data_IF_998589427687
#
_entry.id   IF_998589427687
#
_cell.length_a   1.000
_cell.length_b   1.000
_cell.length_c   1.000
_cell.angle_alpha   90.00
_cell.angle_beta   90.00
_cell.angle_gamma   90.00
#
_symmetry.space_group_name_H-M   'P 1'
#
loop_
_entity.id
_entity.type
_entity.pdbx_description
1 polymer ?
#
# COMPACT_ATOMS: atom_id res chain seq x y z
N UNK A 1 -56.69 -22.27 1.47
CA UNK A 1 -57.61 -22.92 0.32
C UNK A 1 -58.81 -21.77 -0.02
N UNK A 2 -58.71 -21.19 -1.10
CA UNK A 2 -59.78 -19.89 -0.77
C UNK A 2 -61.03 -20.26 -1.48
N UNK A 3 -61.78 -19.80 -0.80
CA UNK A 3 -63.33 -19.97 -1.07
C UNK A 3 -64.09 -18.74 -1.63
N UNK A 4 -64.40 -19.04 -3.05
CA UNK A 4 -65.34 -17.91 -4.10
C UNK A 4 -67.22 -19.25 -4.12
N UNK A 5 -67.95 -17.92 -3.45
CA UNK A 5 -69.22 -18.31 -3.30
C UNK A 5 -69.71 -17.35 -4.11
N UNK A 6 -71.13 -17.71 -4.69
CA UNK A 6 -72.53 -16.51 -5.85
C UNK A 6 -73.35 -16.98 -4.83
N UNK A 7 -73.61 -15.73 -4.05
CA UNK A 7 -74.74 -15.99 -3.61
C UNK A 7 -75.81 -14.64 -4.36
N UNK A 8 -76.56 -15.71 -5.09
CA UNK A 8 -77.79 -14.93 -6.06
C UNK A 8 -79.03 -14.73 -5.22
N UNK A 9 -79.51 -13.55 -5.15
CA UNK A 9 -80.76 -13.33 -4.52
C UNK A 9 -81.46 -12.84 -6.32
N UNK A 10 -82.42 -13.85 -6.81
CA UNK A 10 -83.44 -13.49 -7.48
C UNK A 10 -85.35 -12.95 -7.22
N UNK A 11 -85.52 -11.84 -7.70
CA UNK A 11 -86.69 -11.47 -7.64
C UNK A 11 -87.22 -11.08 -8.94
N UNK A 12 -89.02 -11.02 -8.92
CA UNK A 12 -89.65 -11.27 -10.32
C UNK A 12 -89.27 -9.98 -11.30
N UNK A 13 -88.14 -9.53 -10.49
CA UNK A 13 -87.57 -8.04 -11.86
C UNK A 13 -86.23 -8.22 -11.64
N UNK A 14 -85.37 -8.31 -10.78
CA UNK A 14 -84.28 -8.24 -11.07
C UNK A 14 -83.50 -9.58 -10.56
N UNK A 15 -82.28 -10.22 -10.77
CA UNK A 15 -81.17 -10.99 -10.39
C UNK A 15 -79.78 -9.97 -9.81
N UNK A 16 -79.82 -10.32 -8.69
CA UNK A 16 -78.33 -9.90 -7.61
C UNK A 16 -77.76 -10.53 -7.41
N UNK A 17 -76.55 -10.47 -7.61
CA UNK A 17 -75.41 -11.57 -7.68
C UNK A 17 -74.70 -10.36 -6.22
N UNK A 18 -74.41 -11.44 -4.86
CA UNK A 18 -73.60 -10.69 -3.97
C UNK A 18 -72.39 -12.28 -3.74
N UNK A 19 -71.08 -11.62 -4.56
CA UNK A 19 -69.86 -12.32 -4.32
C UNK A 19 -69.70 -12.60 -2.87
N UNK A 20 -69.23 -13.27 -3.12
CA UNK A 20 -68.96 -13.76 -1.26
C UNK A 20 -67.56 -14.32 -1.41
N UNK A 21 -66.34 -13.90 -1.21
CA UNK A 21 -64.80 -14.33 -0.71
C UNK A 21 -64.36 -14.70 -0.03
N UNK A 22 -63.97 -15.86 0.55
CA UNK A 22 -63.71 -16.07 1.55
C UNK A 22 -61.81 -16.57 1.69
N UNK A 23 -61.24 -16.02 1.61
CA UNK A 23 -59.56 -15.55 1.20
C UNK A 23 -58.58 -16.34 2.60
N UNK A 24 -58.25 -17.84 2.07
CA UNK A 24 -57.30 -18.84 2.84
C UNK A 24 -56.45 -17.67 4.09
N UNK A 25 -55.88 -18.44 5.42
CA UNK A 25 -55.16 -17.59 5.74
C UNK A 25 -53.92 -17.80 5.17
N UNK A 26 -52.99 -16.62 4.59
CA UNK A 26 -51.67 -16.29 4.18
C UNK A 26 -50.66 -15.60 4.98
N UNK A 27 -49.49 -15.74 4.70
CA UNK A 27 -48.43 -14.99 5.00
C UNK A 27 -48.16 -14.38 3.82
N UNK A 28 -48.31 -13.12 4.39
CA UNK A 28 -47.95 -12.23 2.74
C UNK A 28 -47.31 -11.23 3.69
N UNK A 29 -45.64 -10.87 3.29
CA UNK A 29 -45.04 -9.81 2.98
C UNK A 29 -44.68 -8.52 2.18
N UNK A 30 -44.93 -7.22 2.76
CA UNK A 30 -45.17 -6.07 1.82
C UNK A 30 -43.80 -5.57 2.49
N UNK A 31 -43.30 -5.27 1.14
CA UNK A 31 -41.75 -4.86 0.95
C UNK A 31 -41.75 -3.50 -0.23
N UNK A 32 -41.37 -2.36 -0.22
CA UNK A 32 -41.16 -1.44 -1.11
C UNK A 32 -40.60 -2.14 -2.29
N UNK A 33 -41.11 -1.44 -3.56
CA UNK A 33 -40.90 -2.30 -5.13
C UNK A 33 -39.29 -1.66 -5.30
N UNK A 34 -38.66 -0.04 -4.67
CA UNK A 34 -37.84 0.13 -5.28
C UNK A 34 -37.12 0.42 -4.17
N UNK A 35 -35.82 0.71 -4.05
CA UNK A 35 -34.87 1.45 -2.82
C UNK A 35 -34.12 2.24 -3.20
N UNK A 36 -34.00 3.18 -3.46
CA UNK A 36 -32.49 4.18 -4.31
C UNK A 36 -31.96 4.92 -3.06
N UNK A 37 -30.59 4.77 -2.84
CA UNK A 37 -29.19 5.50 -2.45
C UNK A 37 -29.20 6.45 -2.55
N UNK A 38 -29.49 7.00 -3.80
CA UNK A 38 -29.08 8.57 -3.98
C UNK A 38 -27.84 8.54 -4.78
N UNK A 39 -27.19 9.29 -4.72
CA UNK A 39 -25.69 9.61 -4.93
C UNK A 39 -24.63 9.39 -3.85
N UNK A 40 -23.55 8.63 -3.44
CA UNK A 40 -23.45 8.54 -2.57
C UNK A 40 -21.46 8.23 -3.13
N UNK A 41 -20.65 8.80 -2.25
CA UNK A 41 -19.47 8.51 -2.62
C UNK A 41 -18.80 7.28 -2.94
N UNK A 42 -17.68 6.97 -3.96
CA UNK A 42 -16.96 5.45 -3.69
C UNK A 42 -16.07 5.57 -2.53
N UNK A 43 -16.44 4.21 -2.10
CA UNK A 43 -15.62 3.59 -0.58
C UNK A 43 -16.55 3.67 0.22
N UNK A 44 -17.15 5.00 0.94
CA UNK A 44 -18.32 4.92 1.51
C UNK A 44 -19.41 4.78 1.60
N UNK A 45 -19.57 4.27 3.18
CA UNK A 45 -20.85 2.75 3.37
C UNK A 45 -22.12 3.72 3.53
N UNK A 46 -22.72 3.77 2.97
CA UNK A 46 -24.54 4.42 3.32
C UNK A 46 -25.54 3.40 3.47
N UNK A 47 -26.55 3.63 4.54
CA UNK A 47 -26.94 3.16 4.95
C UNK A 47 -28.73 3.51 5.31
N UNK A 48 -29.91 2.62 4.64
CA UNK A 48 -31.20 2.62 4.73
C UNK A 48 -32.18 2.17 5.29
N UNK A 49 -33.15 2.42 6.19
CA UNK A 49 -33.98 1.13 6.70
C UNK A 49 -35.18 0.88 5.95
N UNK A 50 -35.43 -0.50 5.36
CA UNK A 50 -36.16 -1.10 4.53
C UNK A 50 -37.10 -1.77 5.57
N UNK A 51 -38.59 -1.16 5.73
CA UNK A 51 -39.91 -1.67 6.63
C UNK A 51 -40.42 -3.33 5.70
N UNK A 52 -40.55 -4.29 6.28
CA UNK A 52 -41.12 -4.85 6.07
C UNK A 52 -42.15 -5.41 7.30
N UNK A 53 -43.29 -5.29 6.30
CA UNK A 53 -44.72 -5.36 7.07
C UNK A 53 -45.21 -6.94 6.64
N UNK A 54 -46.01 -7.79 7.83
CA UNK A 54 -46.94 -8.89 7.52
C UNK A 54 -48.48 -8.18 7.16
N UNK A 55 -48.58 -7.89 6.04
CA UNK A 55 -50.12 -7.43 5.79
C UNK A 55 -51.02 -9.39 5.86
N UNK A 56 -50.29 -10.17 5.85
CA UNK A 56 -50.97 -11.51 6.08
C UNK A 56 -51.64 -11.87 7.41
N UNK A 57 -52.50 -12.83 7.75
CA UNK A 57 -53.20 -13.55 8.54
C UNK A 57 -52.60 -14.81 9.38
N UNK A 58 -51.52 -15.18 9.01
CA UNK A 58 -50.39 -16.02 9.27
C UNK A 58 -48.90 -15.37 9.85
N UNK A 59 -48.30 -15.83 10.49
CA UNK A 59 -46.73 -16.06 10.97
C UNK A 59 -46.09 -15.83 9.83
N UNK A 60 -45.23 -15.10 9.44
CA UNK A 60 -44.45 -14.82 7.96
C UNK A 60 -43.10 -15.05 8.39
N UNK A 61 -42.46 -16.22 7.88
CA UNK A 61 -40.72 -16.17 7.96
C UNK A 61 -39.94 -15.52 6.62
N UNK A 62 -39.02 -15.12 6.97
CA UNK A 62 -38.68 -14.54 5.61
C UNK A 62 -36.59 -14.46 6.04
N UNK A 63 -36.25 -14.45 4.85
CA UNK A 63 -35.00 -14.79 4.37
C UNK A 63 -34.35 -13.73 2.82
N UNK A 64 -33.95 -12.86 3.32
CA UNK A 64 -33.37 -12.14 3.09
C UNK A 64 -31.77 -11.88 1.94
N UNK A 65 -31.93 -11.68 0.71
CA UNK A 65 -30.35 -12.01 0.49
C UNK A 65 -30.83 -10.89 -0.98
N UNK A 66 -28.79 -10.53 -1.01
CA UNK A 66 -28.60 -9.74 -2.16
C UNK A 66 -27.43 -10.01 -2.58
N UNK A 67 -26.90 -8.89 -3.30
CA UNK A 67 -25.24 -9.10 -3.64
C UNK A 67 -24.12 -7.80 -3.55
N UNK A 68 -23.18 -7.61 -3.36
CA UNK A 68 -22.43 -6.44 -3.29
C UNK A 68 -22.57 -6.14 -4.87
N UNK A 69 -22.33 -4.13 -4.58
CA UNK A 69 -22.10 -3.83 -3.53
C UNK A 69 -23.37 -3.65 -2.22
N UNK A 70 -24.41 -3.97 -2.44
CA UNK A 70 -25.32 -4.01 -1.15
C UNK A 70 -25.08 -5.12 -0.36
N UNK A 71 -25.68 -4.92 0.80
CA UNK A 71 -25.73 -6.05 1.44
C UNK A 71 -26.78 -5.21 2.73
N UNK A 72 -27.26 -6.65 3.67
CA UNK A 72 -28.93 -6.11 4.17
C UNK A 72 -28.54 -7.23 5.51
N UNK A 73 -28.96 -6.88 6.41
CA UNK A 73 -28.87 -7.25 8.03
C UNK A 73 -30.43 -6.58 8.85
N UNK A 74 -31.07 -7.67 9.72
CA UNK A 74 -30.76 -8.97 9.75
C UNK A 74 -31.34 -9.75 8.56
N UNK A 75 -30.64 -10.81 8.29
CA UNK A 75 -30.99 -11.49 6.50
C UNK A 75 -32.28 -12.70 7.29
N UNK A 76 -32.37 -12.62 8.07
CA UNK A 76 -33.83 -13.72 8.47
C UNK A 76 -34.41 -13.67 9.29
N UNK A 77 -35.70 -13.70 9.98
CA UNK A 77 -36.67 -13.16 10.86
C UNK A 77 -38.10 -14.12 10.81
N UNK A 78 -38.76 -13.78 11.55
CA UNK A 78 -40.01 -14.45 11.39
C UNK A 78 -41.19 -12.97 12.29
N UNK A 79 -41.82 -12.83 11.70
CA UNK A 79 -43.04 -12.03 11.87
C UNK A 79 -44.71 -12.32 12.14
N UNK A 80 -44.89 -11.82 13.16
CA UNK A 80 -46.49 -12.45 13.22
C UNK A 80 -47.30 -11.04 12.53
N UNK A 81 -48.57 -11.93 12.39
CA UNK A 81 -49.52 -10.95 11.90
C UNK A 81 -49.95 -10.09 12.12
N UNK A 82 -49.69 -8.93 11.14
CA UNK A 82 -50.06 -7.02 11.46
C UNK A 82 -48.72 -6.63 12.06
N UNK A 83 -47.29 -7.66 12.18
CA UNK A 83 -46.26 -6.76 12.93
C UNK A 83 -45.49 -6.52 11.68
N UNK A 84 -44.83 -5.46 12.19
CA UNK A 84 -43.27 -4.96 11.22
C UNK A 84 -41.95 -4.98 12.05
N UNK A 85 -41.38 -4.97 10.79
CA UNK A 85 -39.65 -5.68 10.94
C UNK A 85 -39.12 -4.50 10.58
N UNK A 86 -38.00 -3.36 10.92
CA UNK A 86 -36.80 -2.56 10.36
C UNK A 86 -35.92 -3.80 9.98
N UNK A 87 -35.71 -3.45 8.95
CA UNK A 87 -34.39 -4.38 8.33
C UNK A 87 -33.42 -3.10 7.42
N UNK A 88 -32.02 -3.20 8.12
CA UNK A 88 -30.83 -2.20 7.14
C UNK A 88 -30.25 -2.54 6.03
N UNK A 89 -30.53 -1.92 5.36
CA UNK A 89 -29.75 -2.83 3.95
C UNK A 89 -28.39 -1.09 3.74
N UNK A 90 -27.34 -2.11 3.45
CA UNK A 90 -25.80 -0.78 3.47
C UNK A 90 -25.63 -0.98 1.84
N UNK A 91 -25.48 -0.16 1.27
CA UNK A 91 -24.27 0.17 -0.26
C UNK A 91 -23.14 0.74 0.33
N UNK A 92 -22.38 -0.01 -0.09
CA UNK A 92 -20.83 -0.20 -0.18
C UNK A 92 -19.80 0.00 -1.59
N UNK A 93 -19.92 1.34 -2.40
CA UNK A 93 -19.92 1.14 -3.89
C UNK A 93 -18.28 1.10 -3.57
N UNK A 94 -17.44 -0.10 -4.85
CA UNK A 94 -15.93 0.06 -4.82
C UNK A 94 -15.69 0.83 -5.79
N UNK A 95 -16.51 1.20 -6.82
CA UNK A 95 -16.30 1.75 -8.48
C UNK A 95 -17.45 2.49 -8.45
N UNK A 96 -16.43 3.89 -9.30
CA UNK A 96 -17.65 4.54 -9.52
C UNK A 96 -19.07 4.44 -10.55
N UNK A 97 -20.42 4.93 -10.82
CA UNK A 97 -21.18 4.52 -11.71
C UNK A 97 -22.40 3.95 -10.94
N UNK A 98 -23.18 3.71 -11.85
CA UNK A 98 -24.20 3.29 -11.47
C UNK A 98 -24.54 1.49 -10.66
N UNK A 99 -24.98 1.59 -9.90
CA UNK A 99 -25.01 0.28 -9.27
C UNK A 99 -26.23 0.04 -8.99
N UNK A 100 -27.27 -1.47 -9.55
CA UNK A 100 -28.49 -1.74 -9.72
C UNK A 100 -28.54 -3.43 -9.04
N UNK A 101 -29.09 -3.72 -8.10
CA UNK A 101 -28.83 -5.36 -7.46
C UNK A 101 -30.63 -5.24 -7.11
N UNK A 102 -31.11 -6.37 -6.88
CA UNK A 102 -32.31 -6.92 -6.21
C UNK A 102 -32.23 -7.78 -5.11
N UNK A 103 -32.77 -7.04 -4.13
CA UNK A 103 -32.91 -7.47 -2.51
C UNK A 103 -33.81 -8.84 -3.31
N UNK A 104 -33.50 -10.29 -2.86
CA UNK A 104 -34.62 -11.38 -2.55
C UNK A 104 -35.07 -11.38 -1.54
N UNK A 105 -36.62 -11.85 -1.24
CA UNK A 105 -37.42 -11.79 0.33
C UNK A 105 -37.85 -13.28 0.23
N UNK A 106 -37.39 -14.32 0.47
CA UNK A 106 -38.41 -15.96 0.02
C UNK A 106 -38.81 -15.58 1.39
N UNK A 107 -39.94 -16.19 1.42
CA UNK A 107 -40.94 -16.94 2.96
C UNK A 107 -41.45 -17.66 2.67
N UNK A 108 -40.69 -18.51 1.75
CA UNK A 108 -40.71 -20.16 1.57
C UNK A 108 -41.88 -21.01 0.54
N UNK A 109 -42.88 -20.04 0.27
CA UNK A 109 -44.02 -20.38 -0.45
C UNK A 109 -43.74 -18.98 -1.74
N UNK A 110 -43.38 -17.72 -1.64
CA UNK A 110 -43.22 -16.55 -2.53
C UNK A 110 -41.73 -15.85 -2.50
N UNK A 111 -41.45 -15.63 -3.23
CA UNK A 111 -40.51 -14.25 -3.76
C UNK A 111 -40.61 -13.38 -3.73
N UNK A 112 -40.68 -12.54 -3.53
CA UNK A 112 -40.79 -11.01 -3.70
C UNK A 112 -39.39 -10.40 -3.58
N UNK A 113 -39.42 -8.89 -4.65
CA UNK A 113 -37.95 -8.45 -5.06
C UNK A 113 -38.45 -7.21 -4.73
N UNK A 114 -37.31 -6.14 -4.48
CA UNK A 114 -36.79 -4.75 -4.06
C UNK A 114 -35.90 -4.59 -5.11
N UNK A 115 -36.25 -3.63 -6.16
CA UNK A 115 -35.05 -3.23 -6.69
C UNK A 115 -34.02 -2.30 -5.79
N UNK A 116 -32.38 -2.61 -5.73
CA UNK A 116 -31.65 -1.46 -5.22
C UNK A 116 -31.06 -0.77 -6.12
N UNK A 117 -31.00 0.87 -6.19
CA UNK A 117 -30.48 1.34 -6.61
C UNK A 117 -29.71 2.25 -6.21
N UNK A 118 -28.02 2.46 -6.55
CA UNK A 118 -27.45 3.51 -6.09
C UNK A 118 -26.43 4.41 -7.11
N UNK A 119 -26.09 5.32 -7.00
CA UNK A 119 -25.08 6.00 -7.81
C UNK A 119 -23.70 5.95 -7.21
N UNK A 120 -23.02 5.39 -7.86
CA UNK A 120 -21.84 5.81 -6.83
C UNK A 120 -20.72 7.40 -7.31
N UNK A 121 -19.92 8.25 -6.62
CA UNK A 121 -19.25 9.12 -7.74
C UNK A 121 -18.33 9.29 -6.90
N UNK A 122 -17.32 10.00 -7.88
CA UNK A 122 -16.06 10.38 -6.97
C UNK A 122 -16.28 11.74 -6.75
N UNK A 123 -16.02 11.85 -5.67
CA UNK A 123 -15.67 13.34 -4.60
C UNK A 123 -14.53 14.43 -5.18
N UNK A 124 -14.21 15.59 -4.71
CA UNK A 124 -13.34 16.50 -4.35
C UNK A 124 -12.25 16.24 -3.40
N UNK A 125 -11.86 15.02 -3.76
CA UNK A 125 -10.52 14.95 -2.58
C UNK A 125 -9.11 14.65 -3.32
N UNK A 126 -8.41 14.93 -2.87
CA UNK A 126 -7.06 14.88 -3.77
C UNK A 126 -5.52 15.20 -3.16
N UNK A 127 -4.44 15.01 -3.90
CA UNK A 127 -3.08 15.32 -3.81
C UNK A 127 -3.00 16.94 -3.91
N UNK A 128 -2.28 17.68 -3.00
CA UNK A 128 -1.76 18.96 -3.40
C UNK A 128 -1.01 19.25 -4.28
N UNK A 129 -0.41 18.19 -4.55
CA UNK A 129 0.97 18.01 -5.97
C UNK A 129 0.64 16.54 -6.26
N UNK A 130 1.25 15.93 -7.49
CA UNK A 130 1.79 14.47 -7.50
C UNK A 130 2.74 14.20 -7.69
N UNK A 131 3.44 15.23 -7.57
CA UNK A 131 5.16 15.26 -7.52
C UNK A 131 5.84 15.72 -6.36
N UNK A 132 6.64 14.94 -5.71
CA UNK A 132 7.61 15.83 -4.29
C UNK A 132 9.00 15.40 -5.08
N UNK A 133 9.68 16.43 -4.67
CA UNK A 133 11.20 16.23 -5.33
C UNK A 133 11.92 16.73 -3.75
N UNK A 134 12.33 16.14 -3.54
CA UNK A 134 12.91 16.49 -2.20
C UNK A 134 14.83 17.37 -2.62
N UNK A 135 15.12 17.65 -1.51
CA UNK A 135 16.19 18.73 -1.72
C UNK A 135 17.41 17.96 -2.15
N UNK A 136 18.28 17.96 -2.44
CA UNK A 136 19.72 17.03 -2.52
C UNK A 136 19.95 16.90 -1.30
N UNK A 137 20.45 15.49 -1.04
CA UNK A 137 20.58 15.49 0.51
C UNK A 137 21.59 14.38 0.70
N UNK A 138 22.64 14.94 1.55
CA UNK A 138 24.04 14.24 1.58
C UNK A 138 23.89 12.85 2.08
N UNK A 139 24.72 11.43 1.89
CA UNK A 139 24.37 10.22 1.60
C UNK A 139 24.79 10.15 3.83
N UNK A 140 24.21 9.51 4.28
CA UNK A 140 23.83 9.30 5.92
C UNK A 140 23.22 10.62 6.66
N UNK A 141 22.35 11.54 5.86
CA UNK A 141 21.17 12.52 6.47
C UNK A 141 19.66 12.09 6.02
N UNK A 142 19.36 13.49 6.21
CA UNK A 142 17.57 12.78 5.52
C UNK A 142 17.56 14.39 5.39
N UNK A 143 16.68 14.86 4.38
CA UNK A 143 15.38 15.60 4.03
C UNK A 143 14.27 15.11 4.20
N UNK A 144 13.03 16.57 4.50
CA UNK A 144 12.01 15.99 4.37
C UNK A 144 11.48 17.58 3.44
N UNK A 145 10.07 16.93 2.77
CA UNK A 145 8.76 18.05 2.42
C UNK A 145 7.53 17.49 2.52
N UNK A 146 7.14 18.62 2.80
CA UNK A 146 5.55 18.38 3.16
C UNK A 146 4.73 18.36 1.44
N UNK A 147 3.87 17.81 1.97
CA UNK A 147 2.34 17.84 0.82
C UNK A 147 1.15 17.78 1.43
N UNK A 148 -0.10 18.25 1.06
CA UNK A 148 -1.20 18.33 1.91
C UNK A 148 -2.22 17.29 0.97
N UNK A 149 -2.99 16.25 1.58
CA UNK A 149 -4.13 16.11 0.96
C UNK A 149 -5.56 16.67 1.15
N UNK A 150 -6.15 17.10 0.16
CA UNK A 150 -6.64 18.06 0.36
C UNK A 150 -8.56 17.26 0.38
N UNK A 151 -9.11 17.19 1.33
CA UNK A 151 -10.67 16.98 1.53
C UNK A 151 -11.50 18.23 1.18
N UNK A 152 -11.62 18.73 0.00
CA UNK A 152 -12.83 19.42 -0.52
C UNK A 152 -14.45 19.45 -0.86
N UNK A 153 -14.62 17.88 0.11
CA UNK A 153 -15.98 17.47 -0.15
C UNK A 153 -16.70 17.34 1.38
N UNK A 154 -17.75 16.94 1.24
CA UNK A 154 -18.67 16.49 2.86
C UNK A 154 -18.38 15.69 3.70
N UNK A 155 -17.79 14.48 2.96
CA UNK A 155 -17.42 13.09 3.87
C UNK A 155 -16.32 13.17 4.58
N UNK A 156 -15.72 12.42 5.49
CA UNK A 156 -14.80 12.20 6.54
C UNK A 156 -14.10 11.47 5.14
N UNK A 157 -13.24 11.80 4.43
CA UNK A 157 -12.14 10.61 4.06
C UNK A 157 -11.52 9.94 4.51
N UNK A 158 -11.40 8.61 4.21
CA UNK A 158 -9.62 7.64 5.48
C UNK A 158 -9.24 7.61 3.97
N UNK A 159 -7.71 7.94 4.28
CA UNK A 159 -6.86 7.37 3.26
C UNK A 159 -5.77 6.38 3.76
N UNK A 160 -4.91 5.89 2.86
CA UNK A 160 -4.11 4.81 3.34
C UNK A 160 -2.48 4.63 2.10
N UNK A 161 -2.01 4.72 2.36
CA UNK A 161 -0.40 4.88 1.44
C UNK A 161 -0.43 3.28 1.17
N UNK A 162 -0.41 2.79 -0.39
CA UNK A 162 0.06 1.57 -0.58
C UNK A 162 0.98 1.75 -1.76
N UNK A 163 1.95 0.13 -2.24
CA UNK A 163 2.66 -0.05 -2.93
C UNK A 163 2.54 0.13 -4.28
N UNK A 164 1.10 -0.07 -4.51
CA UNK A 164 0.50 -0.81 -6.13
C UNK A 164 -0.76 0.07 -6.34
N UNK A 165 -0.76 0.52 -7.73
CA UNK A 165 -1.81 1.17 -8.35
C UNK A 165 -3.47 0.97 -8.37
N UNK A 166 -3.25 -0.50 -8.08
CA UNK A 166 -4.90 -1.67 -7.99
C UNK A 166 -4.72 -2.22 -7.35
N UNK A 167 -6.02 -2.51 -7.16
CA UNK A 167 -6.35 -3.98 -5.87
C UNK A 167 -6.28 -5.10 -6.59
N UNK A 168 -5.89 -5.60 -8.37
CA UNK A 168 -5.61 -5.98 -8.84
C UNK A 168 -4.07 -6.48 -8.62
N UNK A 169 -3.30 -5.39 -8.68
CA UNK A 169 -1.92 -5.93 -9.07
C UNK A 169 -1.09 -6.07 -7.39
N UNK A 170 -2.14 -5.27 -6.91
CA UNK A 170 -2.00 -5.68 -4.78
C UNK A 170 -2.35 -7.25 -5.20
N UNK A 171 -3.58 -7.81 -5.10
CA UNK A 171 -3.76 -8.73 -4.87
C UNK A 171 -2.70 -9.97 -5.53
N UNK A 172 -2.60 -9.45 -7.02
CA UNK A 172 -1.52 -10.25 -7.80
C UNK A 172 -0.14 -10.66 -7.19
N UNK A 173 0.56 -9.49 -6.53
CA UNK A 173 1.22 -9.75 -5.49
C UNK A 173 1.41 -10.94 -4.20
N UNK A 174 0.43 -10.19 -3.45
CA UNK A 174 -0.45 -11.39 -2.54
C UNK A 174 -0.29 -12.78 -2.72
N UNK A 175 -1.07 -12.85 -4.51
CA UNK A 175 -0.56 -14.48 -4.44
C UNK A 175 0.56 -15.21 -4.90
N UNK A 176 1.56 -14.10 -5.33
CA UNK A 176 2.94 -14.53 -5.32
C UNK A 176 3.85 -14.65 -4.16
N UNK A 177 3.34 -13.81 -3.07
CA UNK A 177 4.16 -14.10 -1.76
C UNK A 177 3.63 -15.54 -1.34
N UNK A 178 2.06 -15.32 -1.43
CA UNK A 178 1.30 -16.49 -0.61
C UNK A 178 2.44 -18.00 -0.63
N UNK A 179 2.38 -18.63 -1.70
CA UNK A 179 3.92 -19.78 -1.30
C UNK A 179 4.87 -19.46 -0.67
N UNK A 180 5.81 -18.55 -0.56
CA UNK A 180 6.74 -18.43 0.48
C UNK A 180 6.32 -17.74 1.75
N UNK A 181 5.26 -17.76 2.02
CA UNK A 181 4.74 -17.30 3.37
C UNK A 181 4.23 -18.98 4.28
N UNK A 182 4.00 -19.86 3.00
CA UNK A 182 3.18 -21.15 3.75
C UNK A 182 5.04 -21.83 3.70
N UNK A 183 4.76 -22.43 4.96
CA UNK A 183 6.01 -23.90 5.51
C UNK A 183 5.96 -24.92 4.24
N UNK A 184 7.01 -24.98 3.62
CA UNK A 184 6.84 -25.65 2.39
C UNK A 184 6.57 -27.34 2.95
N UNK A 185 5.59 -28.06 2.37
CA UNK A 185 4.79 -28.99 2.80
C UNK A 185 5.68 -30.10 3.07
N UNK A 186 5.15 -30.85 4.36
CA UNK A 186 6.17 -31.78 5.06
C UNK A 186 6.83 -32.58 3.98
N UNK A 187 6.73 -33.01 2.55
CA UNK A 187 7.22 -33.49 1.55
C UNK A 187 8.43 -32.50 1.11
N UNK A 188 9.07 -31.27 1.75
CA UNK A 188 10.50 -30.71 1.61
C UNK A 188 11.41 -30.62 2.50
N UNK A 189 10.60 -30.89 3.77
CA UNK A 189 11.13 -31.17 5.06
C UNK A 189 12.26 -31.84 4.86
N UNK A 190 11.63 -33.23 4.44
CA UNK A 190 12.36 -34.64 4.30
C UNK A 190 13.62 -34.15 3.60
N UNK A 191 13.82 -33.52 2.77
CA UNK A 191 14.62 -33.38 1.48
C UNK A 191 15.74 -32.43 2.47
N UNK A 192 15.16 -31.05 3.44
CA UNK A 192 16.24 -30.39 4.28
C UNK A 192 16.71 -31.30 5.29
N UNK A 193 16.06 -32.03 5.92
CA UNK A 193 17.03 -33.14 6.99
C UNK A 193 17.65 -33.77 6.25
N UNK A 194 17.83 -34.41 5.33
CA UNK A 194 18.88 -34.57 4.07
C UNK A 194 19.54 -34.22 3.95
N UNK A 195 19.43 -33.16 3.74
CA UNK A 195 20.73 -32.34 3.29
C UNK A 195 21.14 -31.64 4.52
N UNK A 196 20.75 -31.13 5.55
CA UNK A 196 20.86 -31.20 7.00
C UNK A 196 22.02 -32.02 7.53
N UNK A 197 21.84 -33.38 7.27
CA UNK A 197 22.70 -34.31 7.75
C UNK A 197 23.94 -34.92 6.66
N UNK A 198 23.82 -34.17 5.68
CA UNK A 198 25.24 -33.78 4.57
C UNK A 198 25.92 -32.95 4.93
N UNK A 199 25.67 -31.87 5.57
CA UNK A 199 26.35 -30.43 5.68
C UNK A 199 26.76 -30.49 7.55
N UNK A 200 26.50 -31.48 8.40
CA UNK A 200 26.70 -31.73 9.34
C UNK A 200 28.53 -31.39 9.51
N UNK A 201 29.11 -32.16 8.59
CA UNK A 201 30.45 -32.73 7.89
C UNK A 201 31.62 -31.50 8.23
N UNK A 202 30.73 -30.08 7.77
CA UNK A 202 31.62 -29.27 7.30
C UNK A 202 30.87 -27.57 8.63
N UNK A 203 31.72 -27.69 9.51
CA UNK A 203 31.70 -26.93 10.59
C UNK A 203 31.52 -25.40 10.65
N UNK A 204 30.69 -24.56 10.42
CA UNK A 204 30.92 -22.87 10.73
C UNK A 204 29.36 -22.40 10.70
N UNK A 205 29.66 -21.86 12.17
CA UNK A 205 28.15 -21.51 12.59
C UNK A 205 27.84 -20.66 12.28
N UNK A 206 26.33 -20.43 11.96
CA UNK A 206 25.54 -19.26 12.53
C UNK A 206 25.74 -17.77 12.64
N UNK A 207 24.85 -17.34 12.28
CA UNK A 207 24.64 -15.81 12.18
C UNK A 207 23.45 -15.61 10.82
N UNK A 208 24.13 -15.52 9.73
CA UNK A 208 23.21 -15.39 8.48
C UNK A 208 22.08 -16.08 8.47
N UNK A 209 21.99 -17.25 8.67
CA UNK A 209 20.58 -18.14 8.52
C UNK A 209 19.01 -17.17 9.50
N UNK A 210 19.82 -16.67 11.20
CA UNK A 210 19.02 -16.01 11.77
C UNK A 210 18.16 -15.04 11.52
N UNK A 211 20.09 -14.40 10.90
CA UNK A 211 19.05 -12.87 10.12
C UNK A 211 18.10 -13.11 8.87
N UNK A 212 18.39 -14.04 8.05
CA UNK A 212 17.72 -14.22 7.18
C UNK A 212 16.30 -15.09 7.10
N UNK A 213 16.11 -15.46 8.36
CA UNK A 213 14.85 -15.72 9.09
C UNK A 213 14.29 -14.71 9.49
N UNK A 214 14.56 -14.04 10.09
CA UNK A 214 14.58 -12.19 10.72
C UNK A 214 13.67 -11.61 9.92
N UNK A 215 14.60 -11.34 8.76
CA UNK A 215 13.71 -10.70 7.70
C UNK A 215 12.71 -10.98 6.79
N UNK A 216 13.19 -12.27 6.75
CA UNK A 216 11.87 -13.16 5.84
C UNK A 216 10.72 -13.26 7.19
N UNK A 217 10.89 -13.61 8.07
CA UNK A 217 9.73 -13.27 9.82
C UNK A 217 9.22 -12.07 9.45
N UNK A 218 9.77 -10.79 9.27
CA UNK A 218 9.75 -9.47 9.36
C UNK A 218 9.22 -9.03 8.03
N UNK A 219 8.99 -9.70 6.78
CA UNK A 219 8.58 -9.41 5.57
C UNK A 219 7.14 -10.50 6.11
N UNK A 220 7.47 -11.60 6.59
CA UNK A 220 5.78 -12.15 6.78
C UNK A 220 5.10 -11.69 7.38
N UNK A 221 5.40 -11.14 8.64
CA UNK A 221 4.37 -10.14 8.97
C UNK A 221 3.50 -9.58 8.70
N UNK A 222 4.60 -8.23 7.64
CA UNK A 222 3.90 -7.16 6.59
C UNK A 222 3.01 -7.86 6.09
N UNK A 223 3.44 -9.43 5.33
CA UNK A 223 2.34 -10.09 4.08
C UNK A 223 1.20 -10.64 5.23
N UNK A 224 1.16 -10.25 6.42
CA UNK A 224 -0.13 -11.01 6.94
C UNK A 224 -0.77 -10.36 7.41
N UNK A 225 -0.43 -8.83 7.78
CA UNK A 225 -1.31 -7.57 7.99
C UNK A 225 -2.03 -6.84 6.82
N UNK A 226 -1.95 -7.57 5.81
CA UNK A 226 -2.50 -7.37 4.56
C UNK A 226 -2.66 -6.17 3.95
N UNK A 227 -1.92 -5.80 4.21
CA UNK A 227 -1.68 -3.96 3.69
C UNK A 227 -1.24 -3.50 2.76
N UNK A 228 -0.38 -4.14 2.00
CA UNK A 228 1.15 -4.04 1.17
C UNK A 228 1.05 -2.30 1.15
N UNK A 229 1.40 -2.10 1.85
CA UNK A 229 1.51 -0.73 2.40
C UNK A 229 2.87 -0.29 1.41
N UNK A 230 2.53 1.11 1.36
CA UNK A 230 4.34 1.46 0.68
C UNK A 230 4.86 1.41 1.25
N UNK A 231 6.90 0.96 1.04
CA UNK A 231 7.58 0.42 2.15
C UNK A 231 8.59 1.27 0.93
N UNK A 232 9.56 1.35 1.26
CA UNK A 232 10.49 2.31 0.40
C UNK A 232 11.46 1.81 1.25
N UNK A 233 13.07 1.88 1.26
CA UNK A 233 14.34 1.56 2.12
C UNK A 233 14.75 3.57 2.09
N UNK A 234 14.57 4.27 1.08
CA UNK A 234 14.86 5.05 0.86
C UNK A 234 14.10 6.80 1.32
N UNK A 235 12.41 6.06 0.99
CA UNK A 235 11.24 6.92 1.21
C UNK A 235 10.60 7.18 1.90
N UNK A 236 9.79 7.40 2.98
CA UNK A 236 8.95 7.40 3.81
C UNK A 236 7.69 8.34 4.03
N UNK A 237 6.79 7.90 4.06
CA UNK A 237 5.61 8.83 4.06
C UNK A 237 5.30 8.35 5.30
N UNK A 238 4.59 9.88 5.99
CA UNK A 238 3.75 10.00 7.44
C UNK A 238 2.89 11.08 7.69
N UNK A 239 2.03 10.55 8.10
CA UNK A 239 1.51 8.90 8.28
C UNK A 239 1.08 8.50 7.35
N UNK A 240 0.71 7.26 7.42
CA UNK A 240 0.94 5.91 6.48
C UNK A 240 -0.47 6.25 6.32
N UNK A 241 -1.71 6.33 7.35
CA UNK A 241 -3.17 5.97 6.80
C UNK A 241 -3.69 7.57 7.81
N UNK A 242 -4.89 7.38 7.64
CA UNK A 242 -5.84 8.45 8.78
C UNK A 242 -6.82 8.92 8.27
N UNK A 243 -7.41 9.75 9.22
CA UNK A 243 -8.54 10.59 8.48
C UNK A 243 -9.20 11.88 7.87
N UNK A 244 -9.50 12.37 7.55
CA UNK A 244 -9.77 13.70 6.51
C UNK A 244 -11.20 14.04 7.03
N UNK A 245 -11.23 14.86 7.82
CA UNK A 245 -12.66 16.12 7.97
C UNK A 245 -13.40 16.00 7.28
N UNK A 246 -14.65 16.28 6.70
CA UNK A 246 -15.14 17.25 5.64
C UNK A 246 -14.86 18.62 5.55
N UNK A 247 -13.65 19.35 4.54
CA UNK A 247 -13.43 20.70 3.90
C UNK A 247 -12.12 21.00 4.88
N UNK A 248 -11.65 19.64 4.89
CA UNK A 248 -10.31 19.60 6.08
C UNK A 248 -9.19 19.15 5.45
N UNK A 249 -8.09 19.48 5.33
CA UNK A 249 -6.78 18.64 4.63
C UNK A 249 -5.57 18.06 5.98
N UNK A 250 -4.99 17.16 5.49
CA UNK A 250 -3.92 16.42 6.16
C UNK A 250 -2.58 16.45 5.64
N UNK A 251 -1.76 17.00 6.45
CA UNK A 251 -0.33 17.46 6.14
C UNK A 251 0.23 15.87 6.32
N UNK A 252 1.24 15.94 5.15
CA UNK A 252 1.51 14.71 4.89
C UNK A 252 3.29 14.82 4.93
N UNK A 253 4.04 14.31 5.56
CA UNK A 253 5.42 14.49 5.36
C UNK A 253 6.00 13.05 4.93
N UNK A 254 6.65 13.77 3.82
CA UNK A 254 7.99 12.38 2.83
C UNK A 254 9.26 12.68 3.09
N UNK A 255 9.81 12.01 4.43
CA UNK A 255 11.34 12.01 4.59
C UNK A 255 12.04 11.16 3.46
N UNK A 256 13.47 11.79 2.57
CA UNK A 256 13.97 11.15 1.84
C UNK A 256 15.00 10.80 2.94
N UNK A 257 15.75 9.67 2.54
CA UNK A 257 17.56 9.04 3.17
C UNK A 257 17.96 8.40 1.81
N UNK A 258 18.83 8.92 1.09
CA UNK A 258 19.85 8.46 0.56
C UNK A 258 20.63 7.17 0.63
N UNK A 259 21.53 6.27 0.68
CA UNK A 259 21.89 5.59 0.55
C UNK A 259 23.24 6.02 -0.07
N UNK A 260 23.10 6.37 -1.04
CA UNK A 260 24.37 6.56 -2.03
C UNK A 260 24.19 7.62 -3.02
N UNK A 261 25.05 8.13 -3.78
CA UNK A 261 25.12 9.39 -4.53
C UNK A 261 24.39 9.52 -6.13
N UNK A 262 23.50 9.20 -5.95
CA UNK A 262 22.77 8.82 -6.64
C UNK A 262 21.26 9.30 -7.21
N UNK A 263 20.10 9.50 -8.48
CA UNK A 263 19.04 9.72 -8.68
C UNK A 263 17.99 8.34 -8.26
N UNK A 264 17.33 9.16 -7.03
CA UNK A 264 16.37 7.70 -6.77
C UNK A 264 14.97 8.04 -7.60
N UNK A 265 14.08 7.42 -7.75
CA UNK A 265 12.66 7.93 -8.12
C UNK A 265 11.87 6.14 -7.72
N UNK A 266 10.46 6.78 -6.85
CA UNK A 266 9.88 5.90 -6.37
C UNK A 266 8.04 6.22 -6.39
N UNK A 267 7.20 5.34 -6.31
CA UNK A 267 5.62 5.88 -6.81
C UNK A 267 5.19 4.95 -5.50
N UNK A 268 4.16 6.26 -5.00
CA UNK A 268 3.23 5.59 -4.03
C UNK A 268 2.04 5.75 -4.47
N UNK A 269 1.13 5.59 -3.91
CA UNK A 269 -0.39 5.43 -4.30
C UNK A 269 -1.72 5.56 -3.24
N UNK A 270 -1.96 6.62 -2.82
CA UNK A 270 -3.06 7.33 -2.14
C UNK A 270 -4.49 6.50 -2.18
N UNK A 271 -4.59 5.31 -1.82
CA UNK A 271 -6.05 4.76 -1.32
C UNK A 271 -6.34 5.74 -0.63
N UNK A 272 -7.55 6.58 -1.27
CA UNK A 272 -8.69 7.49 -0.13
C UNK A 272 -10.01 7.29 -0.88
N UNK A 273 -11.16 7.13 0.15
CA UNK A 273 -12.30 7.15 0.24
C UNK A 273 -12.78 8.30 -0.36
N UNK A 274 -13.85 8.55 -1.10
CA UNK A 274 -14.32 9.45 -2.44
C UNK A 274 -13.97 9.05 -4.05
N UNK A 275 -12.65 8.41 -3.86
CA UNK A 275 -12.01 8.37 -5.11
C UNK A 275 -12.14 6.82 -5.67
N UNK A 276 -12.55 6.43 -6.58
CA UNK A 276 -12.31 4.67 -6.79
C UNK A 276 -10.69 4.37 -7.65
N UNK A 277 -10.18 5.46 -8.05
CA UNK A 277 -8.56 5.06 -8.67
C UNK A 277 -7.41 5.96 -7.26
N UNK A 278 -6.41 5.27 -6.71
CA UNK A 278 -5.78 5.49 -5.80
C UNK A 278 -4.65 6.99 -6.36
N UNK A 279 -4.77 7.87 -5.93
CA UNK A 279 -4.16 8.92 -6.16
C UNK A 279 -2.39 8.32 -6.34
N UNK A 280 -1.97 8.91 -7.53
CA UNK A 280 -0.11 8.63 -7.61
C UNK A 280 0.36 9.56 -6.98
N UNK A 281 1.79 9.48 -6.52
CA UNK A 281 2.72 10.16 -6.02
C UNK A 281 3.70 9.68 -6.54
N UNK A 282 4.40 10.42 -7.53
CA UNK A 282 5.87 10.28 -7.83
C UNK A 282 6.91 11.18 -6.89
N UNK A 283 7.95 10.24 -6.31
CA UNK A 283 9.14 10.40 -5.06
C UNK A 283 10.03 10.77 -6.32
N UNK A 284 10.89 11.72 -6.15
CA UNK A 284 12.03 12.16 -6.69
C UNK A 284 13.34 12.98 -5.62
N UNK A 285 14.43 12.18 -5.45
CA UNK A 285 15.23 13.07 -4.39
C UNK A 285 17.14 12.63 -5.17
N UNK A 286 18.01 13.65 -5.02
CA UNK A 286 19.51 13.20 -5.32
C UNK A 286 20.22 13.03 -4.21
N UNK A 287 21.00 11.84 -3.83
CA UNK A 287 21.66 11.58 -2.98
C UNK A 287 23.22 12.55 -3.57
N UNK A 288 23.48 13.10 -2.23
CA UNK A 288 25.50 13.41 -2.82
C UNK A 288 26.09 12.90 -1.89
N UNK A 289 26.90 12.58 -2.52
CA UNK A 289 28.47 12.02 -1.70
C UNK A 289 29.21 13.06 -1.16
N UNK A 290 30.19 12.01 -0.60
CA UNK A 290 31.25 13.61 0.49
C UNK A 290 31.96 14.03 -0.76
N UNK A 291 32.35 14.82 -0.67
CA UNK A 291 33.23 16.39 -1.74
C UNK A 291 34.55 16.11 -1.20
N UNK A 292 35.69 15.38 -2.06
CA UNK A 292 37.28 15.43 -1.62
C UNK A 292 37.90 15.63 -3.09
N UNK A 293 38.69 16.68 -2.35
CA UNK A 293 39.39 17.39 -3.92
C UNK A 293 40.74 17.01 -3.82
N UNK A 294 41.52 17.40 -4.61
CA UNK A 294 43.16 17.12 -4.62
C UNK A 294 43.71 18.23 -4.18
N UNK A 295 44.08 18.62 -3.60
CA UNK A 295 45.04 19.99 -3.59
C UNK A 295 45.93 20.77 -4.94
N UNK A 296 46.67 19.35 -5.45
CA UNK A 296 47.59 19.31 -6.81
C UNK A 296 46.89 18.24 -7.66
N UNK A 297 46.32 18.03 -8.86
CA UNK A 297 46.28 16.32 -9.10
C UNK A 297 47.17 16.12 -10.50
N UNK A 298 48.37 16.69 -10.47
CA UNK A 298 49.35 16.84 -11.02
C UNK A 298 50.84 16.86 -9.82
N UNK A 299 51.72 16.19 -9.73
CA UNK A 299 52.96 16.06 -8.97
C UNK A 299 54.06 16.04 -9.33
N UNK A 300 54.93 17.00 -9.89
CA UNK A 300 56.08 17.07 -10.60
C UNK A 300 57.43 16.79 -9.49
N UNK A 301 58.10 15.94 -9.38
CA UNK A 301 59.17 15.02 -8.21
C UNK A 301 60.25 16.32 -8.58
N UNK A 302 60.60 16.76 -9.60
CA UNK A 302 61.92 17.29 -10.21
C UNK A 302 62.91 16.61 -10.52
N UNK A 303 64.28 16.81 -10.42
CA UNK A 303 65.44 16.25 -10.31
C UNK A 303 65.50 14.94 -9.36
N UNK A 304 65.00 14.01 -9.08
CA UNK A 304 65.33 13.24 -7.74
C UNK A 304 66.98 12.61 -8.00
N UNK A 305 67.56 12.21 -6.67
CA UNK A 305 68.92 11.28 -6.69
C UNK A 305 68.60 10.15 -6.54
N UNK A 306 69.26 9.33 -8.01
CA UNK A 306 69.04 7.46 -7.14
C UNK A 306 69.69 7.41 -6.16
N UNK A 307 68.77 6.23 -5.36
CA UNK A 307 69.22 5.45 -3.97
C UNK A 307 68.51 6.48 -2.78
N UNK A 308 67.84 7.92 -3.51
CA UNK A 308 67.56 8.58 -2.44
C UNK A 308 66.07 8.42 -1.93
N UNK A 309 65.59 8.45 -1.20
CA UNK A 309 63.67 8.38 -0.70
C UNK A 309 63.44 9.79 -1.02
N UNK A 310 62.60 9.99 -1.69
CA UNK A 310 62.17 11.39 -1.90
C UNK A 310 60.58 11.43 -1.66
N UNK A 311 60.63 12.81 -0.61
CA UNK A 311 59.17 12.37 -0.29
C UNK A 311 58.48 13.93 -0.16
N UNK A 312 57.24 13.84 -1.16
CA UNK A 312 56.88 14.73 -1.20
C UNK A 312 54.95 15.07 -0.38
N UNK A 313 54.27 15.94 -0.61
CA UNK A 313 52.80 16.22 0.51
C UNK A 313 52.45 16.94 -0.75
N UNK A 314 51.07 16.01 -0.48
CA UNK A 314 49.59 16.54 -1.10
C UNK A 314 48.86 16.87 -0.06
N UNK A 315 48.02 17.86 -0.14
CA UNK A 315 46.74 17.71 0.67
C UNK A 315 45.32 17.17 -0.04
N UNK A 316 44.82 16.25 0.54
CA UNK A 316 43.45 15.85 0.07
C UNK A 316 42.32 17.09 1.11
N UNK A 317 41.44 17.53 0.50
CA UNK A 317 40.83 18.39 1.27
C UNK A 317 38.92 18.42 1.21
N UNK A 318 38.49 18.18 1.99
CA UNK A 318 37.10 17.94 1.90
C UNK A 318 36.48 19.09 2.09
N UNK A 319 35.84 19.55 0.74
CA UNK A 319 34.91 21.28 0.72
C UNK A 319 33.57 20.00 1.36
N UNK A 320 33.34 18.84 1.08
CA UNK A 320 31.94 18.51 1.63
C UNK A 320 31.55 18.67 3.04
N UNK A 321 30.35 18.49 3.41
CA UNK A 321 29.86 18.63 4.77
C UNK A 321 29.91 17.08 5.41
N UNK A 322 30.13 16.21 4.58
CA UNK A 322 30.08 14.98 5.41
C UNK A 322 31.81 14.56 5.37
N UNK A 323 31.88 13.62 6.41
CA UNK A 323 33.34 12.93 6.23
C UNK A 323 33.00 12.03 5.51
N UNK A 324 34.68 12.34 4.52
CA UNK A 324 35.07 11.90 3.43
C UNK A 324 36.05 10.58 3.79
N UNK A 325 35.94 9.20 3.95
CA UNK A 325 36.27 7.87 3.83
C UNK A 325 37.52 8.06 2.11
N UNK A 326 38.71 7.95 2.26
CA UNK A 326 39.58 7.94 1.18
C UNK A 326 39.92 6.51 1.38
N UNK A 327 40.97 5.89 0.31
CA UNK A 327 41.53 4.43 0.10
C UNK A 327 42.29 4.45 -0.85
N UNK A 328 43.67 4.30 -0.77
CA UNK A 328 44.72 4.79 -1.55
C UNK A 328 44.18 3.18 -2.59
N UNK A 329 44.09 3.44 -4.02
CA UNK A 329 44.43 2.04 -4.63
C UNK A 329 45.64 2.24 -5.67
N UNK A 330 46.40 1.05 -4.95
CA UNK A 330 47.73 0.67 -5.54
C UNK A 330 47.69 0.89 -7.03
N UNK A 331 48.76 1.05 -7.67
CA UNK A 331 48.94 0.94 -9.52
C UNK A 331 49.53 -0.16 -9.24
N UNK A 332 49.21 -1.23 -10.31
CA UNK A 332 49.54 -2.40 -10.99
C UNK A 332 50.44 -2.05 -12.25
N UNK A 333 51.28 -1.11 -12.31
CA UNK A 333 52.37 -0.70 -12.97
C UNK A 333 53.54 -1.11 -12.15
N UNK A 334 54.97 -1.39 -12.98
CA UNK A 334 55.89 -1.31 -12.28
C UNK A 334 56.88 -0.27 -11.89
N UNK A 335 56.69 0.82 -12.52
CA UNK A 335 57.13 2.08 -11.62
C UNK A 335 56.04 2.47 -10.54
N UNK A 336 55.02 2.18 -10.96
CA UNK A 336 53.73 2.53 -9.52
C UNK A 336 54.37 2.14 -8.31
N UNK A 337 54.81 0.27 -8.45
CA UNK A 337 55.88 0.09 -7.50
C UNK A 337 57.08 1.08 -6.97
N UNK A 338 57.25 2.22 -7.37
CA UNK A 338 58.10 2.64 -7.12
C UNK A 338 57.79 4.07 -6.08
N UNK A 339 56.63 4.37 -5.64
CA UNK A 339 55.70 5.01 -5.27
C UNK A 339 55.17 4.64 -4.08
N UNK A 340 55.12 4.95 -2.96
CA UNK A 340 54.55 4.67 -1.27
C UNK A 340 53.82 5.60 -1.19
N UNK A 341 52.27 5.54 -0.51
CA UNK A 341 51.37 6.76 -0.35
C UNK A 341 50.98 6.35 1.45
N UNK A 342 51.35 7.65 2.48
CA UNK A 342 50.88 7.18 3.54
C UNK A 342 49.76 8.77 4.26
N UNK A 343 48.59 8.32 4.61
CA UNK A 343 48.00 6.82 5.13
C UNK A 343 47.60 6.59 3.85
N UNK A 344 47.36 5.19 3.78
CA UNK A 344 46.82 4.24 2.37
C UNK A 344 44.95 4.34 2.60
N UNK A 345 44.57 4.56 3.73
CA UNK A 345 43.33 4.38 4.42
C UNK A 345 42.89 5.34 5.54
N UNK A 346 42.07 6.49 5.38
CA UNK A 346 40.99 7.62 6.36
C UNK A 346 40.12 7.78 5.98
N UNK A 347 39.99 8.75 6.90
CA UNK A 347 38.64 9.35 7.40
C UNK A 347 38.73 10.98 7.10
N UNK A 348 38.31 12.04 5.94
CA UNK A 348 38.63 13.01 6.24
C UNK A 348 37.51 13.80 6.56
N UNK A 349 37.60 14.34 7.79
CA UNK A 349 36.35 15.32 8.59
C UNK A 349 35.75 16.45 7.99
N UNK A 350 34.55 16.70 7.68
CA UNK A 350 33.99 17.61 7.04
C UNK A 350 34.32 19.39 6.85
N UNK A 351 34.92 19.62 5.66
CA UNK A 351 35.61 21.18 6.12
C UNK A 351 37.23 20.58 6.16
N UNK A 352 37.46 19.66 6.78
CA UNK A 352 38.79 19.07 6.70
C UNK A 352 39.82 18.87 5.99
N UNK A 353 41.20 18.68 6.03
CA UNK A 353 42.60 18.27 5.40
C UNK A 353 42.88 17.40 5.76
N UNK A 354 42.99 16.54 5.13
CA UNK A 354 44.60 15.48 5.47
C UNK A 354 45.78 15.39 4.70
N UNK A 355 46.66 15.40 5.09
CA UNK A 355 47.98 15.48 4.50
C UNK A 355 48.60 13.98 3.89
N UNK A 356 48.30 13.75 2.71
CA UNK A 356 49.22 12.35 2.25
C UNK A 356 50.49 12.67 1.87
N UNK A 357 51.35 11.90 2.39
CA UNK A 357 52.51 11.80 1.86
C UNK A 357 53.33 10.82 1.04
N UNK A 358 53.45 11.23 0.26
CA UNK A 358 54.17 10.44 -1.25
C UNK A 358 55.79 10.51 -1.26
N UNK A 359 56.25 8.58 -0.95
CA UNK A 359 57.49 8.61 -1.40
C UNK A 359 58.05 8.12 -2.32
N UNK A 360 58.56 8.52 -3.32
CA UNK A 360 59.44 8.15 -4.55
C UNK A 360 60.69 7.57 -4.33
N UNK A 361 61.09 5.86 -4.30
CA UNK A 361 62.21 5.78 -4.71
C UNK A 361 62.63 4.61 -5.89
N UNK A 362 64.00 5.02 -6.10
CA UNK A 362 64.10 4.02 -7.67
C UNK A 362 65.63 4.12 -7.64
N UNK A 363 66.00 2.83 -8.08
CA UNK A 363 67.20 2.17 -8.12
C UNK A 363 67.76 2.58 -9.43
N UNK A 364 67.10 2.69 -10.47
CA UNK A 364 67.38 2.95 -11.62
C UNK A 364 67.13 4.40 -12.22
N UNK A 365 68.34 4.85 -13.27
CA UNK A 365 68.30 6.13 -13.63
C UNK A 365 67.37 6.04 -14.80
N UNK A 366 66.27 7.23 -15.01
CA UNK A 366 65.56 7.25 -16.06
C UNK A 366 64.85 8.57 -15.63
N UNK A 367 63.60 8.88 -16.79
CA UNK A 367 62.60 10.12 -16.69
C UNK A 367 61.43 8.61 -16.05
N UNK A 368 60.12 9.05 -15.09
CA UNK A 368 59.42 7.95 -14.43
C UNK A 368 58.02 9.19 -14.64
N UNK A 369 56.67 8.50 -15.26
CA UNK A 369 55.99 9.16 -15.21
C UNK A 369 54.58 7.98 -15.11
N UNK A 370 53.44 8.29 -14.18
CA UNK A 370 52.57 7.18 -13.84
C UNK A 370 51.04 8.87 -13.85
#
# INVERSE_FOLDING_TARGET
>A
QDYCHEFVCITARERIVVPIRAIGARAVLDLPAQLDFSECPVKVSTQKTLLICNTGNLEARYQLSTQSPFSVVPTAGTLGAGDTVQVTVTFHPLTNGDHCSLLSCNTGEERIHTKLHGEAVDVNVGLSTNSVEADKTFITMSSHRTLFIDNRSNITAHFQWKAFPTVEDENKEKRRLRPLLHPPSEARLEKFTEEKKMEKEKGSYEDRSALLSSMVQEKMAKVQEDSMLFSDDIFFIEPMEGEIGPNCSAEIKVTFKPLEALGYQSMAYCNISGRESRLPLHLRGEGQGPLIEVSSPTLNLGNVLVNTPHVSKVKLINQGVLDGPFTYIPSTTDVGSLFKFEPEEGIIAAGGSQTLQISFHSTVLGSFEE
#
